data_IF_801121282669
#
_entry.id   IF_801121282669
#
_cell.length_a   1.000
_cell.length_b   1.000
_cell.length_c   1.000
_cell.angle_alpha   90.00
_cell.angle_beta   90.00
_cell.angle_gamma   90.00
#
_symmetry.space_group_name_H-M   'P 1'
#
loop_
_entity.id
_entity.type
_entity.pdbx_description
1 polymer ?
#
# COMPACT_ATOMS: atom_id res chain seq x y z
N UNK A 1 -59.22 -35.49 75.63
CA UNK A 1 -58.79 -34.24 77.00
C UNK A 1 -58.07 -33.04 76.31
N UNK A 2 -58.86 -32.34 77.07
CA UNK A 2 -58.82 -30.52 76.20
C UNK A 2 -57.30 -30.10 76.99
N UNK A 3 -56.29 -29.63 76.43
CA UNK A 3 -55.50 -29.66 77.75
C UNK A 3 -55.62 -28.29 78.22
N UNK A 4 -55.38 -28.48 79.15
CA UNK A 4 -54.90 -27.14 80.24
C UNK A 4 -54.36 -25.93 79.58
N UNK A 5 -55.25 -24.61 79.69
CA UNK A 5 -54.70 -23.25 79.21
C UNK A 5 -53.61 -23.27 79.33
N UNK A 6 -52.74 -23.31 80.07
CA UNK A 6 -51.66 -23.12 81.07
C UNK A 6 -50.96 -24.02 79.68
N UNK A 7 -50.79 -24.84 79.36
CA UNK A 7 -49.89 -25.68 79.18
C UNK A 7 -49.89 -25.71 77.36
N UNK A 8 -51.15 -25.27 77.04
CA UNK A 8 -51.23 -24.81 75.56
C UNK A 8 -50.21 -23.37 75.46
N UNK A 9 -50.12 -22.55 76.69
CA UNK A 9 -49.36 -21.16 76.57
C UNK A 9 -48.20 -21.46 76.01
N UNK A 10 -47.75 -22.26 77.11
CA UNK A 10 -46.56 -22.77 77.05
C UNK A 10 -46.29 -23.15 75.80
N UNK A 11 -46.67 -24.39 75.32
CA UNK A 11 -46.99 -25.09 73.83
C UNK A 11 -46.59 -24.00 72.64
N UNK A 12 -47.21 -23.21 73.08
CA UNK A 12 -47.36 -21.41 71.58
C UNK A 12 -45.96 -21.05 71.92
N UNK A 13 -45.64 -20.60 73.29
CA UNK A 13 -44.42 -19.68 73.37
C UNK A 13 -43.20 -21.17 73.15
N UNK A 14 -42.86 -21.84 72.90
CA UNK A 14 -41.87 -22.86 72.60
C UNK A 14 -41.63 -23.10 71.00
N UNK A 15 -43.02 -23.01 70.65
CA UNK A 15 -42.76 -23.11 68.98
C UNK A 15 -42.86 -22.15 68.34
N UNK A 16 -43.40 -20.90 68.75
CA UNK A 16 -42.69 -19.85 68.61
C UNK A 16 -41.25 -19.39 68.77
N UNK A 17 -40.88 -19.57 69.35
CA UNK A 17 -39.27 -19.07 69.94
C UNK A 17 -38.82 -20.35 68.72
N UNK A 18 -38.68 -21.38 68.40
CA UNK A 18 -38.63 -22.43 67.43
C UNK A 18 -38.66 -22.12 66.56
N UNK A 19 -39.52 -21.75 66.15
CA UNK A 19 -40.30 -20.63 64.70
C UNK A 19 -39.20 -19.45 64.10
N UNK A 20 -39.21 -18.87 64.92
CA UNK A 20 -38.18 -17.52 64.83
C UNK A 20 -37.00 -17.69 65.06
N UNK A 21 -36.31 -19.44 65.76
CA UNK A 21 -34.63 -19.39 65.51
C UNK A 21 -34.62 -19.89 63.92
N UNK A 22 -35.84 -20.56 63.59
CA UNK A 22 -35.87 -21.55 62.24
C UNK A 22 -35.47 -20.10 61.47
N UNK A 23 -36.47 -19.39 61.44
CA UNK A 23 -36.60 -17.99 60.34
C UNK A 23 -35.44 -17.39 60.16
N UNK A 24 -34.69 -17.20 61.04
CA UNK A 24 -33.72 -16.22 61.36
C UNK A 24 -32.58 -17.34 60.74
N UNK A 25 -32.75 -18.43 61.09
CA UNK A 25 -31.21 -18.69 60.28
C UNK A 25 -31.39 -19.11 58.87
N UNK A 26 -32.85 -19.26 58.49
CA UNK A 26 -33.19 -18.90 56.68
C UNK A 26 -32.86 -17.89 56.21
N UNK A 27 -33.21 -17.11 56.59
CA UNK A 27 -32.78 -15.65 56.48
C UNK A 27 -31.47 -15.25 56.11
N UNK A 28 -30.51 -15.88 57.35
CA UNK A 28 -29.22 -15.48 57.30
C UNK A 28 -28.09 -16.61 55.72
N UNK A 29 -29.18 -17.56 55.54
CA UNK A 29 -28.84 -18.60 54.70
C UNK A 29 -29.08 -18.00 53.18
N UNK A 30 -30.42 -17.29 53.06
CA UNK A 30 -30.57 -16.92 52.11
C UNK A 30 -30.00 -15.42 51.21
N UNK A 31 -29.45 -14.47 52.38
CA UNK A 31 -28.64 -13.35 52.42
C UNK A 31 -27.37 -13.62 51.66
N UNK A 32 -26.80 -14.75 53.11
CA UNK A 32 -25.24 -15.88 52.10
C UNK A 32 -25.47 -16.17 50.73
N UNK A 33 -26.42 -16.60 50.57
CA UNK A 33 -26.54 -17.35 49.10
C UNK A 33 -26.94 -16.12 48.04
N UNK A 34 -27.72 -14.89 48.58
CA UNK A 34 -27.76 -13.83 47.49
C UNK A 34 -26.04 -12.75 47.38
N UNK A 35 -25.47 -13.03 48.76
CA UNK A 35 -24.41 -12.45 48.55
C UNK A 35 -23.07 -13.06 47.45
N UNK A 36 -23.27 -14.51 47.42
CA UNK A 36 -22.55 -15.41 47.13
C UNK A 36 -22.78 -15.22 45.46
N UNK A 37 -24.07 -15.45 45.22
CA UNK A 37 -24.66 -15.21 43.96
C UNK A 37 -24.21 -13.83 43.29
N UNK A 38 -24.39 -12.59 43.49
CA UNK A 38 -23.86 -11.37 43.48
C UNK A 38 -22.26 -11.30 43.40
N UNK A 39 -21.10 -11.92 43.82
CA UNK A 39 -19.97 -12.24 44.28
C UNK A 39 -19.86 -12.65 42.92
N UNK A 40 -20.06 -13.91 42.32
CA UNK A 40 -20.21 -14.57 41.63
C UNK A 40 -20.30 -14.00 40.07
N UNK A 41 -21.66 -13.07 40.02
CA UNK A 41 -22.07 -12.26 38.94
C UNK A 41 -21.00 -11.16 38.69
N UNK A 42 -20.75 -10.51 40.00
CA UNK A 42 -19.95 -9.06 39.81
C UNK A 42 -18.51 -9.97 39.10
N UNK A 43 -18.08 -11.12 39.10
CA UNK A 43 -16.48 -11.88 38.65
C UNK A 43 -16.80 -11.95 37.44
N UNK A 44 -17.93 -12.46 36.91
CA UNK A 44 -18.10 -12.33 35.01
C UNK A 44 -18.62 -11.72 34.52
N UNK A 45 -19.07 -10.39 34.91
CA UNK A 45 -18.94 -8.84 34.68
C UNK A 45 -17.81 -8.26 34.46
N UNK A 46 -17.21 -8.38 35.47
CA UNK A 46 -15.72 -8.14 35.51
C UNK A 46 -14.59 -8.36 34.78
N UNK A 47 -14.78 -9.79 34.83
CA UNK A 47 -14.21 -10.70 33.79
C UNK A 47 -13.98 -10.41 32.37
N UNK A 48 -15.68 -10.60 31.82
CA UNK A 48 -15.99 -10.29 30.72
C UNK A 48 -15.62 -8.70 30.29
N UNK A 49 -15.46 -7.72 30.84
CA UNK A 49 -15.19 -6.44 30.63
C UNK A 49 -13.48 -6.44 30.44
N UNK A 50 -13.08 -7.13 31.25
CA UNK A 50 -11.48 -7.18 30.77
C UNK A 50 -11.16 -7.87 29.90
N UNK A 51 -11.84 -8.56 29.51
CA UNK A 51 -10.97 -9.70 28.20
C UNK A 51 -11.69 -8.22 27.34
N UNK A 52 -12.87 -7.92 26.71
CA UNK A 52 -13.15 -6.76 25.71
C UNK A 52 -12.40 -5.99 25.82
N UNK A 53 -12.27 -5.25 26.76
CA UNK A 53 -10.88 -4.00 26.62
C UNK A 53 -9.48 -4.90 26.33
N UNK A 54 -9.07 -6.25 26.25
CA UNK A 54 -8.00 -6.44 25.64
C UNK A 54 -7.77 -6.31 24.58
N UNK A 55 -8.81 -7.46 23.93
CA UNK A 55 -9.06 -7.45 22.73
C UNK A 55 -9.43 -6.35 21.85
N UNK A 56 -9.89 -5.32 22.20
CA UNK A 56 -10.17 -3.82 21.59
C UNK A 56 -8.98 -3.29 21.63
N UNK A 57 -7.85 -3.53 22.41
CA UNK A 57 -6.18 -2.93 22.62
C UNK A 57 -5.85 -3.70 21.38
N UNK A 58 -5.69 -4.91 21.33
CA UNK A 58 -4.95 -5.68 20.20
C UNK A 58 -5.31 -5.15 18.88
N UNK A 59 -6.46 -4.92 18.83
CA UNK A 59 -6.96 -4.40 17.38
C UNK A 59 -6.41 -2.83 17.09
N UNK A 60 -6.96 -2.26 18.41
CA UNK A 60 -6.09 -0.73 17.55
C UNK A 60 -5.32 -0.45 17.82
N UNK A 61 -3.75 -1.83 18.49
CA UNK A 61 -2.44 -2.05 17.87
C UNK A 61 -2.46 -2.27 16.36
N UNK A 62 -2.90 -3.50 15.72
CA UNK A 62 -2.93 -3.64 14.43
C UNK A 62 -3.49 -2.75 13.57
N UNK A 63 -4.75 -2.00 13.81
CA UNK A 63 -5.31 -0.73 12.88
C UNK A 63 -4.19 0.50 13.02
N UNK A 64 -3.33 0.87 14.18
CA UNK A 64 -2.27 1.62 14.22
C UNK A 64 -1.15 1.43 12.92
N UNK A 65 -0.83 -0.01 13.68
CA UNK A 65 0.10 -0.46 12.34
C UNK A 65 -0.37 0.00 10.73
N UNK A 66 -1.29 -0.73 10.64
CA UNK A 66 -2.02 -0.81 8.92
C UNK A 66 -1.47 0.98 9.06
N UNK A 67 -2.36 1.72 9.18
CA UNK A 67 -2.37 2.85 9.64
C UNK A 67 -0.84 3.67 9.24
N UNK A 68 -0.07 3.32 9.88
CA UNK A 68 1.32 4.14 9.71
C UNK A 68 2.14 3.35 8.02
N UNK A 69 1.67 2.11 8.31
CA UNK A 69 2.09 1.22 7.08
C UNK A 69 1.60 1.99 5.66
N UNK A 70 0.08 2.50 5.52
CA UNK A 70 -0.55 2.81 4.61
C UNK A 70 -0.17 4.48 4.32
N UNK A 71 0.25 5.30 5.18
CA UNK A 71 0.75 6.95 5.10
C UNK A 71 2.38 6.32 4.57
N UNK A 72 3.15 5.32 4.63
CA UNK A 72 4.30 5.14 4.35
C UNK A 72 4.48 4.87 3.16
N UNK A 73 3.27 4.18 2.40
CA UNK A 73 3.36 3.80 0.94
C UNK A 73 2.64 4.65 0.28
N UNK A 74 1.96 5.88 0.82
CA UNK A 74 1.10 7.05 0.40
C UNK A 74 2.75 7.71 0.11
N UNK A 75 3.06 7.52 0.91
CA UNK A 75 4.51 8.81 0.49
C UNK A 75 5.41 8.28 -0.27
N UNK A 76 5.48 7.00 -0.45
CA UNK A 76 6.38 6.07 -1.46
C UNK A 76 5.71 6.44 -2.87
N UNK A 77 4.38 6.28 -3.00
CA UNK A 77 4.07 6.18 -3.93
C UNK A 77 3.70 7.93 -4.93
N UNK A 78 3.88 9.10 -3.40
CA UNK A 78 4.35 10.20 -4.22
C UNK A 78 5.61 10.53 -4.83
N UNK A 79 6.31 10.11 -4.25
CA UNK A 79 7.65 10.03 -4.35
C UNK A 79 8.14 9.28 -5.53
N UNK A 80 7.11 8.09 -6.25
CA UNK A 80 7.53 7.78 -7.48
C UNK A 80 6.95 8.15 -8.54
N UNK A 81 5.99 8.66 -8.40
CA UNK A 81 5.15 9.74 -9.47
C UNK A 81 5.83 10.45 -9.55
N UNK A 82 6.21 12.02 -8.42
CA UNK A 82 7.05 13.14 -8.59
C UNK A 82 8.67 12.64 -9.64
N UNK A 83 9.01 11.34 -9.38
CA UNK A 83 10.06 10.79 -10.01
C UNK A 83 9.94 10.70 -11.43
N UNK A 84 8.57 10.06 -11.61
CA UNK A 84 7.95 9.26 -12.91
C UNK A 84 7.93 10.58 -13.80
N UNK A 85 7.43 11.38 -12.83
CA UNK A 85 6.86 12.81 -13.76
C UNK A 85 8.07 13.88 -14.30
N UNK A 86 9.63 13.52 -13.48
CA UNK A 86 10.46 14.07 -14.26
C UNK A 86 11.10 13.67 -14.91
N UNK A 87 11.49 11.85 -14.93
CA UNK A 87 11.70 11.07 -15.87
C UNK A 87 11.21 11.12 -17.16
N UNK A 88 9.65 11.43 -17.14
CA UNK A 88 9.22 12.01 -18.35
C UNK A 88 9.24 13.29 -18.90
N UNK A 89 9.52 14.03 -18.34
CA UNK A 89 9.71 15.68 -18.50
C UNK A 89 11.36 15.47 -19.22
N UNK A 90 12.31 15.07 -18.65
CA UNK A 90 13.42 14.56 -19.46
C UNK A 90 14.04 13.58 -20.75
N UNK A 91 12.91 12.46 -20.82
CA UNK A 91 12.75 11.80 -21.75
C UNK A 91 11.38 12.88 -22.67
N UNK A 92 10.46 13.81 -22.39
CA UNK A 92 10.25 14.45 -23.43
C UNK A 92 11.07 15.77 -24.43
N UNK A 93 12.00 16.10 -23.41
CA UNK A 93 13.59 17.05 -23.66
C UNK A 93 14.61 16.65 -24.74
N UNK A 94 14.47 14.97 -24.04
CA UNK A 94 15.77 14.01 -24.82
C UNK A 94 14.77 13.67 -26.52
N UNK A 95 13.55 13.97 -25.94
CA UNK A 95 12.81 13.04 -27.58
C UNK A 95 12.80 14.44 -28.76
N UNK A 96 12.49 15.72 -27.82
CA UNK A 96 13.07 16.82 -29.08
C UNK A 96 14.34 16.81 -29.76
N UNK A 97 15.32 16.84 -28.74
CA UNK A 97 16.59 17.04 -29.30
C UNK A 97 16.80 16.08 -30.02
N UNK A 98 16.61 14.73 -29.96
CA UNK A 98 16.84 13.35 -31.21
C UNK A 98 15.85 13.21 -32.87
N UNK A 99 14.49 14.05 -32.51
CA UNK A 99 13.63 14.09 -33.25
C UNK A 99 12.53 13.24 -33.10
N UNK A 100 12.96 11.91 -31.74
CA UNK A 100 11.97 10.99 -31.87
C UNK A 100 10.23 11.53 -31.39
N UNK A 101 9.49 10.76 -32.34
CA UNK A 101 7.95 10.69 -32.62
C UNK A 101 7.65 9.17 -32.07
N UNK A 102 7.21 9.27 -30.80
CA UNK A 102 6.18 7.56 -30.04
C UNK A 102 5.04 6.98 -30.88
N UNK A 103 4.73 8.08 -32.01
CA UNK A 103 3.78 7.03 -32.98
C UNK A 103 4.33 6.83 -33.96
N UNK A 104 5.64 6.84 -34.43
CA UNK A 104 5.95 6.03 -35.42
C UNK A 104 5.58 4.24 -35.52
N UNK A 105 4.93 4.55 -37.04
CA UNK A 105 5.12 2.70 -36.94
C UNK A 105 6.45 2.08 -36.45
N UNK A 106 6.62 0.91 -36.16
CA UNK A 106 7.81 0.08 -36.34
C UNK A 106 8.50 -0.02 -37.44
N UNK A 107 8.06 -0.40 -38.88
CA UNK A 107 8.36 -0.61 -39.96
C UNK A 107 8.94 0.94 -40.23
N UNK A 108 8.47 2.30 -40.55
CA UNK A 108 8.62 3.42 -40.47
C UNK A 108 10.41 3.81 -39.24
N UNK A 109 9.92 3.33 -37.83
CA UNK A 109 11.25 3.66 -37.29
C UNK A 109 12.40 2.89 -37.52
N UNK A 110 12.57 1.68 -38.22
CA UNK A 110 13.63 0.94 -38.01
C UNK A 110 14.24 1.34 -39.96
N UNK A 111 13.23 1.71 -40.62
CA UNK A 111 13.57 2.40 -41.94
C UNK A 111 14.31 3.38 -41.54
N UNK A 112 14.20 4.57 -40.63
CA UNK A 112 14.71 5.89 -40.40
C UNK A 112 16.58 5.08 -39.57
N UNK A 113 16.08 4.67 -38.68
CA UNK A 113 17.16 3.60 -37.77
C UNK A 113 18.51 3.31 -38.74
N UNK A 114 18.01 2.15 -39.88
CA UNK A 114 18.59 1.80 -40.91
C UNK A 114 18.98 2.95 -41.85
N UNK A 115 18.76 3.70 -41.81
CA UNK A 115 18.66 4.88 -43.11
C UNK A 115 20.22 5.96 -42.47
N UNK A 116 19.80 6.21 -41.22
CA UNK A 116 20.85 6.87 -40.13
C UNK A 116 22.27 6.07 -39.38
N UNK A 117 21.78 5.18 -39.37
CA UNK A 117 23.60 4.14 -39.39
C UNK A 117 23.86 4.00 -40.71
N UNK A 118 23.53 3.56 -42.13
CA UNK A 118 24.03 3.68 -43.17
C UNK A 118 24.63 5.04 -43.74
N UNK A 119 24.13 6.33 -43.46
CA UNK A 119 24.63 7.54 -43.21
C UNK A 119 25.56 7.66 -42.35
N UNK A 120 25.48 7.05 -41.19
CA UNK A 120 26.33 7.59 -40.42
C UNK A 120 28.05 6.59 -40.95
N UNK A 121 27.88 5.40 -41.34
CA UNK A 121 28.63 4.57 -41.38
C UNK A 121 29.94 5.34 -42.63
N UNK A 122 28.47 5.41 -43.73
CA UNK A 122 29.34 6.40 -45.12
C UNK A 122 30.25 7.47 -44.96
N UNK A 123 29.63 8.66 -43.44
CA UNK A 123 30.25 9.66 -43.21
C UNK A 123 31.74 9.50 -42.40
N UNK A 124 31.49 8.16 -41.67
CA UNK A 124 32.45 7.65 -41.18
C UNK A 124 33.81 7.14 -41.74
N UNK A 125 33.40 6.72 -42.98
CA UNK A 125 34.32 6.61 -44.25
C UNK A 125 35.36 7.43 -45.06
N UNK A 126 34.19 8.18 -44.84
CA UNK A 126 35.05 9.42 -45.13
C UNK A 126 35.91 10.05 -44.60
N UNK A 127 35.34 10.44 -43.48
CA UNK A 127 36.01 11.37 -42.23
C UNK A 127 37.65 9.88 -42.08
N UNK A 128 37.37 9.00 -42.12
CA UNK A 128 38.58 8.15 -41.83
C UNK A 128 39.88 8.38 -43.20
N UNK A 129 39.29 8.07 -44.66
CA UNK A 129 39.58 9.06 -45.76
C UNK A 129 40.49 10.52 -45.76
N UNK A 130 39.96 10.85 -45.06
CA UNK A 130 40.49 12.71 -44.89
C UNK A 130 40.99 12.69 -43.79
N UNK A 131 41.35 11.69 -42.25
CA UNK A 131 42.03 11.62 -41.61
C UNK A 131 43.28 11.28 -42.50
N UNK A 132 43.49 9.88 -43.52
CA UNK A 132 44.67 9.88 -43.80
C UNK A 132 45.25 10.77 -44.96
N UNK A 133 44.37 11.93 -45.08
CA UNK A 133 45.46 12.90 -46.10
C UNK A 133 45.14 14.13 -45.20
N UNK A 134 45.03 14.39 -44.28
CA UNK A 134 44.90 15.68 -42.71
C UNK A 134 46.71 15.97 -42.70
N UNK A 135 46.75 16.82 -42.78
CA UNK A 135 48.29 17.72 -42.70
C UNK A 135 48.30 18.37 -41.51
N UNK A 136 49.12 17.93 -40.69
CA UNK A 136 48.78 17.78 -39.24
C UNK A 136 49.42 19.07 -38.32
N UNK A 137 50.33 20.01 -39.65
CA UNK A 137 50.83 21.25 -39.57
C UNK A 137 49.58 22.47 -39.86
N UNK A 138 49.15 22.22 -40.89
CA UNK A 138 47.80 23.04 -41.27
C UNK A 138 46.91 23.27 -40.37
N UNK A 139 46.81 23.98 -39.16
CA UNK A 139 45.60 24.18 -38.35
C UNK A 139 44.16 24.94 -39.07
N UNK A 140 44.27 25.12 -40.08
CA UNK A 140 42.43 24.86 -41.04
C UNK A 140 42.25 23.85 -40.91
N UNK A 141 42.63 22.76 -41.76
CA UNK A 141 42.41 21.45 -42.03
C UNK A 141 42.28 20.84 -40.48
N UNK A 142 42.66 20.92 -39.68
CA UNK A 142 42.53 20.18 -38.24
C UNK A 142 40.96 20.81 -37.81
N UNK A 143 41.04 22.13 -37.41
CA UNK A 143 39.89 22.67 -37.33
C UNK A 143 38.52 21.75 -38.40
N UNK A 144 38.31 22.19 -39.49
CA UNK A 144 37.78 21.41 -40.43
C UNK A 144 37.25 20.30 -40.42
N UNK A 145 38.51 19.34 -39.80
CA UNK A 145 38.05 17.90 -39.70
C UNK A 145 37.24 17.55 -37.91
N UNK A 146 37.86 18.23 -37.57
CA UNK A 146 37.48 18.16 -36.07
C UNK A 146 35.81 18.79 -36.15
N UNK A 147 35.72 19.79 -36.71
CA UNK A 147 33.81 20.22 -37.26
C UNK A 147 33.06 18.69 -37.67
N UNK A 148 34.07 17.94 -38.57
CA UNK A 148 33.30 17.40 -39.60
C UNK A 148 33.26 15.71 -38.56
N UNK A 149 34.00 15.47 -37.45
CA UNK A 149 34.22 14.79 -36.66
C UNK A 149 33.11 14.96 -35.34
N UNK A 150 32.53 16.14 -35.63
CA UNK A 150 31.60 16.90 -34.21
C UNK A 150 30.10 16.42 -34.97
N UNK A 151 29.59 16.49 -36.07
CA UNK A 151 28.74 16.16 -36.92
C UNK A 151 28.22 14.92 -37.25
N UNK A 152 29.35 14.05 -37.19
CA UNK A 152 29.50 12.49 -37.26
C UNK A 152 29.06 11.66 -36.12
N UNK A 153 29.52 12.63 -34.68
CA UNK A 153 29.62 11.72 -33.30
C UNK A 153 27.92 12.44 -32.96
N UNK A 154 27.43 13.82 -33.57
CA UNK A 154 26.01 14.09 -32.51
C UNK A 154 25.36 13.45 -34.01
N UNK A 155 25.57 13.03 -34.81
CA UNK A 155 24.04 11.82 -35.81
C UNK A 155 24.58 10.47 -35.53
N UNK A 156 25.44 10.21 -35.02
CA UNK A 156 25.54 8.71 -34.06
C UNK A 156 24.54 8.95 -32.59
N UNK A 157 25.27 9.90 -32.29
CA UNK A 157 24.53 9.88 -30.73
C UNK A 157 22.88 10.21 -30.73
N UNK A 158 22.12 11.06 -31.90
CA UNK A 158 21.13 11.25 -32.25
C UNK A 158 20.32 9.99 -32.68
N UNK A 159 21.08 8.98 -32.76
CA UNK A 159 20.26 7.58 -33.70
C UNK A 159 20.44 6.47 -32.60
N UNK A 160 21.30 6.60 -31.58
CA UNK A 160 21.53 5.66 -30.21
C UNK A 160 20.36 6.63 -28.98
N UNK A 161 20.29 7.56 -28.98
CA UNK A 161 19.09 8.53 -28.17
C UNK A 161 17.81 7.93 -28.52
N UNK A 162 17.80 7.69 -30.15
CA UNK A 162 16.05 7.35 -30.69
C UNK A 162 16.10 5.87 -30.29
N UNK A 163 17.21 5.13 -30.07
CA UNK A 163 17.32 3.60 -29.58
C UNK A 163 17.10 3.62 -28.34
N UNK A 164 17.34 4.06 -27.35
CA UNK A 164 17.56 4.55 -25.72
C UNK A 164 16.17 4.56 -25.36
N UNK A 165 15.54 5.67 -25.94
CA UNK A 165 14.02 6.49 -25.91
C UNK A 165 13.13 5.44 -26.27
N UNK A 166 13.45 4.50 -26.91
CA UNK A 166 12.48 3.49 -27.90
C UNK A 166 12.59 2.36 -26.65
N UNK A 167 13.77 1.79 -26.27
CA UNK A 167 13.78 0.75 -25.60
C UNK A 167 13.28 1.00 -23.99
N UNK A 168 13.40 2.35 -23.55
CA UNK A 168 12.67 2.74 -22.38
C UNK A 168 11.34 3.32 -22.26
N UNK A 169 10.78 3.26 -23.32
CA UNK A 169 9.28 3.67 -23.84
C UNK A 169 8.72 3.10 -22.30
N UNK A 170 8.14 3.10 -21.74
CA UNK A 170 7.04 2.81 -20.59
C UNK A 170 5.73 1.65 -21.16
N UNK A 171 5.87 0.69 -21.23
CA UNK A 171 5.03 -0.43 -21.45
C UNK A 171 3.73 0.48 -21.25
N UNK A 172 2.81 0.87 -21.87
CA UNK A 172 1.02 1.45 -21.83
C UNK A 172 0.62 0.51 -20.88
N UNK A 173 1.12 0.63 -19.57
CA UNK A 173 0.73 0.25 -18.93
C UNK A 173 -1.23 0.47 -18.69
N UNK A 174 -2.06 -0.87 -18.06
CA UNK A 174 -3.18 -0.63 -18.31
C UNK A 174 -3.53 0.96 -17.95
N UNK A 175 -4.25 1.49 -18.54
CA UNK A 175 -4.53 3.35 -18.48
C UNK A 175 -5.59 3.12 -17.34
N UNK A 176 -5.46 4.22 -16.50
CA UNK A 176 -6.12 4.50 -14.85
C UNK A 176 -7.07 3.45 -15.06
N UNK A 177 -7.29 2.48 -13.96
CA UNK A 177 -7.59 1.69 -13.79
C UNK A 177 -9.36 2.67 -13.52
N UNK A 178 -10.26 2.77 -14.23
CA UNK A 178 -11.76 3.13 -14.08
C UNK A 178 -11.86 2.19 -12.54
N UNK A 179 -11.85 2.80 -11.42
CA UNK A 179 -12.17 2.44 -10.01
C UNK A 179 -13.01 1.24 -10.06
N UNK A 180 -12.95 -0.13 -10.23
CA UNK A 180 -13.70 -1.02 -10.31
C UNK A 180 -15.30 -1.04 -9.90
N UNK A 181 -16.02 -1.56 -10.51
CA UNK A 181 -17.51 -0.85 -9.88
C UNK A 181 -17.37 -1.93 -8.74
N UNK A 182 -17.58 -0.83 -7.23
CA UNK A 182 -17.82 -2.08 -5.66
C UNK A 182 -18.02 -2.99 -5.74
N UNK A 183 -17.58 -3.90 -5.75
CA UNK A 183 -18.44 -5.48 -5.47
C UNK A 183 -18.82 -5.03 -4.07
N UNK A 184 -20.70 -4.56 -4.12
CA UNK A 184 -20.98 -4.71 -2.72
C UNK A 184 -22.50 -5.31 -3.02
N UNK A 185 -22.75 -6.73 -2.54
CA UNK A 185 -23.22 -7.03 -1.79
C UNK A 185 -24.02 -8.63 -2.47
N UNK A 186 -23.24 -9.19 -1.79
CA UNK A 186 -24.04 -10.61 -1.92
C UNK A 186 -25.17 -10.67 -1.10
N UNK A 187 -26.62 -11.06 -2.16
CA UNK A 187 -27.64 -11.38 -1.37
C UNK A 187 -28.14 -12.97 -1.54
N UNK A 188 -28.19 -13.87 0.17
CA UNK A 188 -28.34 -14.75 0.21
C UNK A 188 -29.50 -14.97 -0.94
N UNK A 189 -29.53 -16.22 -1.32
CA UNK A 189 -30.55 -16.75 -1.60
C UNK A 189 -31.79 -17.29 -0.89
N UNK A 190 -32.98 -16.92 -0.84
CA UNK A 190 -33.95 -17.11 0.28
C UNK A 190 -34.48 -18.71 -0.18
N UNK A 191 -34.23 -19.58 1.17
CA UNK A 191 -35.11 -20.57 0.96
C UNK A 191 -36.63 -20.62 0.64
#
# INVERSE_FOLDING_TARGET
MPLDPQQQAEVDRLVSERVAELRDRERLRLWFWLSCAGLVLALVIGGGIALVVREIGQMRQQVAQQAAAFEAAQQEYQRQLAHDRAMQVERAAAAKVVGYQANQSAPAYNANLLRGFIDFMGKSGELRERLQHLDGNDPEDLERFAGDLEKVLHQGLGTLGQVVLRNTEPVPGPGPEKPAPATQKSQPAAQ
#
